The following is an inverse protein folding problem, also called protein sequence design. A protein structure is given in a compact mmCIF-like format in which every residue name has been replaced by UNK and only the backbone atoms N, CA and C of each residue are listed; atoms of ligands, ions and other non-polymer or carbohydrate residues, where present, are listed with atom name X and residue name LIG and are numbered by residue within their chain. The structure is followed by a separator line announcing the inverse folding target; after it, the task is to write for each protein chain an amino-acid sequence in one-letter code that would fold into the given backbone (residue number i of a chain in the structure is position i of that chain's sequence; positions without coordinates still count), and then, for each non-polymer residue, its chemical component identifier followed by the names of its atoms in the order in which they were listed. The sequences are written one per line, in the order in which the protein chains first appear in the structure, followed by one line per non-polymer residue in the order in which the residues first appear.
data_IF_499415481689
#
_entry.id   IF_499415481689
#
_cell.length_a   1.000
_cell.length_b   1.000
_cell.length_c   1.000
_cell.angle_alpha   90.00
_cell.angle_beta   90.00
_cell.angle_gamma   90.00
#
_symmetry.space_group_name_H-M   'P 1'
#
loop_
_entity.id
_entity.type
_entity.pdbx_description
1 polymer ?
#
# COMPACT_ATOMS: atom_id res chain seq x y z
N UNK A 1 -43.70 -36.87 50.97
CA UNK A 1 -43.28 -36.04 49.74
C UNK A 1 -41.73 -35.66 49.80
N UNK A 2 -40.75 -36.66 49.26
CA UNK A 2 -39.68 -37.21 49.80
C UNK A 2 -38.46 -36.33 49.61
N UNK A 3 -37.66 -35.65 49.83
CA UNK A 3 -36.70 -34.35 49.72
C UNK A 3 -35.49 -35.50 49.53
N UNK A 4 -35.28 -36.99 49.89
CA UNK A 4 -34.28 -37.99 50.11
C UNK A 4 -34.24 -38.01 48.43
N UNK A 5 -35.17 -38.00 47.49
CA UNK A 5 -34.94 -38.25 46.26
C UNK A 5 -34.57 -37.02 45.39
N UNK A 6 -34.83 -35.84 45.50
CA UNK A 6 -34.44 -34.61 45.06
C UNK A 6 -32.71 -34.53 45.78
N UNK A 7 -32.36 -35.29 46.91
CA UNK A 7 -30.63 -34.93 47.14
C UNK A 7 -29.98 -36.04 46.48
N UNK A 8 -30.84 -37.25 46.02
CA UNK A 8 -29.84 -38.51 45.07
C UNK A 8 -29.82 -37.59 43.62
N UNK A 9 -31.07 -37.10 43.11
CA UNK A 9 -30.64 -36.05 41.99
C UNK A 9 -29.73 -35.33 41.52
N UNK A 10 -29.77 -34.41 42.65
CA UNK A 10 -28.61 -33.05 43.10
C UNK A 10 -27.50 -33.92 43.02
N UNK A 11 -27.05 -35.37 43.93
CA UNK A 11 -25.79 -35.63 43.79
C UNK A 11 -25.76 -36.15 42.40
N UNK A 12 -26.50 -36.77 41.70
CA UNK A 12 -26.47 -37.64 40.20
C UNK A 12 -25.63 -36.01 39.45
N UNK A 13 -26.48 -34.76 39.44
CA UNK A 13 -26.65 -34.03 38.58
C UNK A 13 -25.14 -33.15 38.87
N UNK A 14 -24.79 -32.93 40.20
CA UNK A 14 -23.74 -32.92 40.77
C UNK A 14 -22.47 -33.42 40.25
N UNK A 15 -22.45 -34.80 40.17
CA UNK A 15 -20.93 -35.28 39.39
C UNK A 15 -21.58 -35.50 38.23
N UNK A 16 -22.12 -35.56 37.40
CA UNK A 16 -22.15 -35.16 36.09
C UNK A 16 -22.33 -33.77 35.36
N UNK A 17 -22.69 -32.98 36.60
CA UNK A 17 -21.59 -31.26 36.02
C UNK A 17 -20.50 -31.15 36.22
N UNK A 18 -19.85 -31.91 37.28
CA UNK A 18 -18.49 -31.38 37.85
C UNK A 18 -17.64 -32.17 36.24
N UNK A 19 -18.19 -33.00 35.99
CA UNK A 19 -17.19 -33.85 35.14
C UNK A 19 -17.94 -32.95 33.94
N UNK A 20 -18.91 -33.04 33.81
CA UNK A 20 -18.80 -31.76 32.23
C UNK A 20 -18.31 -30.10 32.01
N UNK A 21 -18.13 -29.70 33.73
CA UNK A 21 -17.74 -28.46 33.62
C UNK A 21 -16.65 -28.28 33.07
N UNK A 22 -15.64 -29.52 33.72
CA UNK A 22 -13.90 -29.41 33.56
C UNK A 22 -14.12 -29.03 31.37
N UNK A 23 -15.38 -29.74 31.30
CA UNK A 23 -14.81 -29.94 28.95
C UNK A 23 -15.52 -28.81 28.98
N UNK A 24 -16.80 -28.13 29.57
CA UNK A 24 -17.14 -26.55 29.29
C UNK A 24 -16.56 -25.95 29.16
N UNK A 25 -15.67 -25.51 30.38
CA UNK A 25 -14.83 -24.71 30.91
C UNK A 25 -13.81 -24.26 29.60
N UNK A 26 -13.09 -25.90 28.94
CA UNK A 26 -11.93 -25.58 27.60
C UNK A 26 -12.55 -25.33 26.99
N UNK A 27 -13.96 -25.83 26.13
CA UNK A 27 -14.55 -25.17 25.05
C UNK A 27 -14.48 -23.39 25.49
N UNK A 28 -15.03 -22.30 26.56
CA UNK A 28 -15.04 -21.55 26.71
C UNK A 28 -14.00 -21.10 26.69
N UNK A 29 -12.79 -21.25 27.65
CA UNK A 29 -11.70 -21.47 27.15
C UNK A 29 -10.91 -20.81 26.09
N UNK A 30 -11.52 -22.03 24.80
CA UNK A 30 -11.15 -22.34 23.57
C UNK A 30 -11.80 -20.93 22.44
N UNK A 31 -12.95 -20.67 23.02
CA UNK A 31 -13.75 -19.75 22.64
C UNK A 31 -13.32 -18.52 22.71
N UNK A 32 -13.01 -17.91 24.04
CA UNK A 32 -12.03 -16.84 24.03
C UNK A 32 -10.36 -16.42 23.69
N UNK A 33 -10.24 -17.90 23.78
CA UNK A 33 -8.38 -17.60 23.05
C UNK A 33 -8.94 -17.16 21.50
N UNK A 34 -9.38 -17.34 20.75
CA UNK A 34 -10.25 -17.44 19.57
C UNK A 34 -10.60 -15.89 19.36
N UNK A 35 -11.19 -15.10 20.02
CA UNK A 35 -12.28 -14.09 20.15
C UNK A 35 -10.68 -13.25 20.49
N UNK A 36 -10.09 -13.35 21.58
CA UNK A 36 -8.80 -12.58 21.77
C UNK A 36 -8.10 -12.53 20.51
N UNK A 37 -7.56 -13.61 19.51
CA UNK A 37 -6.82 -13.65 18.30
C UNK A 37 -7.78 -12.08 17.54
N UNK A 38 -8.99 -12.73 17.26
CA UNK A 38 -9.38 -12.29 16.12
C UNK A 38 -9.66 -10.94 16.75
N UNK A 39 -9.87 -10.28 17.67
CA UNK A 39 -10.12 -9.14 18.22
C UNK A 39 -8.50 -8.35 18.29
N UNK A 40 -7.38 -9.14 18.67
CA UNK A 40 -5.96 -8.19 18.73
C UNK A 40 -5.88 -7.88 17.16
N UNK A 41 -6.13 -8.73 15.64
CA UNK A 41 -5.99 -8.79 14.53
C UNK A 41 -6.67 -7.52 14.21
N UNK A 42 -8.11 -7.43 14.61
CA UNK A 42 -8.92 -6.15 14.38
C UNK A 42 -8.28 -4.78 15.22
N UNK A 43 -8.00 -4.74 16.11
CA UNK A 43 -7.42 -3.74 16.95
C UNK A 43 -6.26 -3.61 16.04
N UNK A 44 -4.80 -4.26 15.71
CA UNK A 44 -4.19 -3.84 14.99
C UNK A 44 -4.09 -3.24 13.64
N UNK A 45 -5.07 -3.78 12.82
CA UNK A 45 -5.41 -3.38 12.01
C UNK A 45 -6.07 -1.69 11.91
N UNK A 46 -6.95 -1.53 12.83
CA UNK A 46 -7.26 -0.23 13.64
C UNK A 46 -6.12 0.90 13.50
N UNK A 47 -5.16 0.30 14.55
CA UNK A 47 -4.07 0.96 14.82
C UNK A 47 -3.21 1.44 14.12
N UNK A 48 -2.93 0.33 13.16
CA UNK A 48 -2.02 0.34 11.89
C UNK A 48 -2.89 1.96 11.14
N UNK A 49 -2.75 2.76 11.43
CA UNK A 49 -3.32 4.06 10.77
C UNK A 49 -2.33 4.18 9.66
N UNK A 50 -3.02 3.90 8.25
CA UNK A 50 -2.46 3.85 7.10
C UNK A 50 -1.55 5.42 7.30
N UNK A 51 -0.54 6.02 7.59
CA UNK A 51 0.52 7.22 8.02
C UNK A 51 0.53 7.86 6.52
N UNK A 52 -0.79 8.62 6.09
CA UNK A 52 -0.24 9.54 4.84
C UNK A 52 1.04 10.54 4.96
N UNK A 53 2.10 9.87 4.74
CA UNK A 53 3.06 10.38 4.98
C UNK A 53 2.87 11.44 4.00
N UNK A 54 3.12 13.20 4.79
CA UNK A 54 2.72 14.22 3.98
C UNK A 54 4.04 14.56 2.89
N UNK A 55 3.95 15.61 2.35
CA UNK A 55 5.34 15.50 1.25
C UNK A 55 6.33 15.37 1.99
N UNK A 56 7.51 14.74 1.34
CA UNK A 56 8.95 14.91 2.35
C UNK A 56 9.88 15.64 1.48
N UNK A 57 10.32 16.82 2.08
CA UNK A 57 11.32 18.17 1.66
C UNK A 57 12.62 16.74 1.70
N UNK A 58 13.29 16.40 0.66
CA UNK A 58 14.84 16.16 0.65
C UNK A 58 15.67 16.94 0.32
N UNK A 59 17.01 16.60 0.60
CA UNK A 59 18.17 17.46 0.19
C UNK A 59 18.12 17.18 -0.98
N UNK A 60 19.05 18.62 -1.55
CA UNK A 60 19.25 17.81 -2.97
C UNK A 60 20.46 17.02 -3.38
N UNK A 61 20.16 15.57 -3.57
CA UNK A 61 20.35 14.50 -3.71
C UNK A 61 21.34 14.39 -5.54
N UNK A 62 22.49 14.16 -5.48
CA UNK A 62 22.94 14.56 -6.72
C UNK A 62 22.28 13.05 -7.76
N UNK A 63 22.27 13.67 -9.31
CA UNK A 63 20.63 13.15 -10.09
C UNK A 63 22.08 12.34 -11.26
N UNK A 64 22.88 12.56 -10.87
CA UNK A 64 23.93 11.74 -12.02
C UNK A 64 24.24 10.25 -11.90
N UNK A 65 23.63 9.33 -10.78
CA UNK A 65 23.35 7.89 -10.57
C UNK A 65 22.09 7.56 -10.74
N UNK A 66 22.15 6.55 -11.31
CA UNK A 66 20.95 5.73 -10.72
C UNK A 66 21.33 4.86 -9.48
N UNK A 67 20.70 4.97 -8.19
CA UNK A 67 20.56 4.25 -7.11
C UNK A 67 21.09 2.83 -7.48
N UNK A 68 21.51 2.28 -6.59
CA UNK A 68 21.77 0.55 -6.68
C UNK A 68 20.39 -0.04 -6.67
N UNK A 69 19.70 0.42 -5.45
CA UNK A 69 18.44 -0.52 -5.44
C UNK A 69 17.58 -0.18 -6.26
N UNK A 70 17.73 0.69 -7.60
CA UNK A 70 17.23 0.54 -9.09
C UNK A 70 17.68 -0.11 -10.26
N UNK A 71 18.78 -0.33 -9.94
CA UNK A 71 19.51 -1.02 -10.93
C UNK A 71 18.69 -2.62 -11.14
N UNK A 72 17.95 -3.52 -10.10
CA UNK A 72 17.44 -4.40 -10.20
C UNK A 72 15.70 -4.08 -11.26
N UNK A 73 16.11 -4.40 -12.64
CA UNK A 73 15.16 -4.55 -13.79
C UNK A 73 13.73 -4.74 -12.87
N UNK A 74 12.75 -5.05 -13.30
CA UNK A 74 11.40 -5.12 -13.00
C UNK A 74 10.62 -5.93 -13.92
N UNK A 75 10.98 -7.51 -13.17
CA UNK A 75 10.25 -8.92 -13.81
C UNK A 75 9.02 -8.62 -14.28
N UNK A 76 8.36 -7.59 -15.26
CA UNK A 76 9.10 -8.71 -16.82
C UNK A 76 9.09 -7.82 -17.91
N UNK A 77 9.31 -6.31 -17.76
CA UNK A 77 10.00 -5.12 -18.34
C UNK A 77 10.93 -4.02 -18.00
N UNK A 78 11.20 -2.95 -18.90
CA UNK A 78 12.01 -1.77 -18.73
C UNK A 78 11.21 -1.21 -17.17
N UNK A 79 12.24 -0.23 -17.02
CA UNK A 79 11.06 0.84 -15.83
C UNK A 79 10.64 2.07 -16.72
N UNK A 80 9.49 2.55 -16.29
CA UNK A 80 8.37 3.14 -16.93
C UNK A 80 8.61 4.72 -16.23
N UNK A 81 8.96 5.72 -16.66
CA UNK A 81 8.74 7.17 -16.58
C UNK A 81 7.42 7.54 -17.44
N UNK A 82 6.53 7.79 -16.08
CA UNK A 82 4.89 8.65 -16.27
C UNK A 82 5.17 9.96 -16.50
N UNK A 83 4.42 10.69 -17.28
CA UNK A 83 4.40 12.19 -17.04
C UNK A 83 2.60 12.60 -17.98
N UNK A 84 2.08 13.33 -17.21
CA UNK A 84 0.99 14.11 -16.69
C UNK A 84 1.22 15.61 -17.01
N UNK A 85 0.42 16.55 -18.03
CA UNK A 85 -0.26 16.14 -19.24
C UNK A 85 0.73 15.72 -20.29
N UNK A 86 0.26 14.83 -21.39
CA UNK A 86 0.94 14.51 -21.99
C UNK A 86 0.78 15.73 -23.69
N UNK A 87 -0.29 16.59 -23.56
CA UNK A 87 -0.47 17.36 -24.64
C UNK A 87 0.85 18.42 -24.67
N UNK A 88 1.60 18.49 -23.32
CA UNK A 88 2.61 19.62 -23.33
C UNK A 88 3.86 19.15 -24.09
N UNK A 89 4.55 19.54 -24.54
CA UNK A 89 5.36 19.32 -26.02
C UNK A 89 7.40 19.61 -24.44
N UNK A 90 6.42 20.83 -23.67
CA UNK A 90 7.50 21.24 -22.27
C UNK A 90 7.66 19.90 -21.47
N UNK A 91 7.02 19.82 -21.25
CA UNK A 91 6.97 18.51 -20.11
C UNK A 91 7.15 17.11 -20.80
N UNK A 92 7.37 16.91 -21.79
CA UNK A 92 7.67 15.46 -22.26
C UNK A 92 9.55 15.74 -22.80
N UNK A 93 10.08 17.03 -22.96
CA UNK A 93 11.38 17.16 -23.53
C UNK A 93 12.26 17.30 -22.16
N UNK A 94 11.13 17.89 -21.10
CA UNK A 94 12.02 17.56 -19.50
C UNK A 94 12.07 16.05 -19.25
N UNK A 95 11.47 15.05 -19.60
CA UNK A 95 11.15 13.75 -18.80
C UNK A 95 12.42 13.03 -19.91
N UNK A 96 12.52 13.43 -21.48
CA UNK A 96 13.72 13.32 -22.30
C UNK A 96 14.98 13.71 -21.70
N UNK A 97 15.06 15.05 -21.12
CA UNK A 97 16.11 15.48 -20.40
C UNK A 97 17.07 14.39 -19.20
N UNK A 98 15.81 14.59 -18.05
CA UNK A 98 15.85 13.73 -16.89
C UNK A 98 16.32 11.94 -17.50
N UNK A 99 16.01 11.41 -18.51
CA UNK A 99 15.96 10.45 -19.25
C UNK A 99 17.74 10.47 -19.32
N UNK A 100 18.13 10.99 -20.16
CA UNK A 100 19.42 11.08 -20.65
C UNK A 100 20.29 11.44 -19.84
N UNK A 101 19.84 12.36 -18.50
CA UNK A 101 21.41 12.51 -17.33
C UNK A 101 21.72 11.00 -16.07
N UNK A 102 19.66 10.82 -16.01
CA UNK A 102 20.17 8.97 -15.50
C UNK A 102 21.26 8.05 -16.03
N UNK A 103 21.11 8.03 -17.87
CA UNK A 103 22.12 7.60 -18.21
C UNK A 103 21.30 5.54 -18.13
N UNK A 104 19.93 5.89 -18.21
CA UNK A 104 19.44 4.78 -17.85
C UNK A 104 18.32 4.71 -18.66
N UNK A 105 18.00 3.41 -19.88
CA UNK A 105 16.58 3.11 -20.52
C UNK A 105 15.20 3.08 -20.06
N UNK A 106 15.13 4.30 -19.69
CA UNK A 106 13.37 4.27 -19.51
C UNK A 106 12.61 4.29 -20.59
N UNK A 107 11.55 3.28 -20.25
CA UNK A 107 10.36 4.02 -21.35
C UNK A 107 9.46 4.91 -21.02
N UNK A 108 9.15 6.09 -21.41
CA UNK A 108 8.49 7.04 -21.09
C UNK A 108 7.26 6.65 -21.75
N UNK A 109 6.56 7.04 -21.00
CA UNK A 109 5.00 6.89 -20.75
C UNK A 109 3.72 8.30 -20.39
N UNK A 110 3.72 8.70 -21.51
CA UNK A 110 2.56 10.06 -21.34
C UNK A 110 1.29 9.62 -21.04
N UNK A 111 0.28 10.36 -20.27
CA UNK A 111 -1.18 10.53 -19.96
C UNK A 111 -1.86 11.28 -19.90
N UNK A 112 -2.63 11.63 -20.91
CA UNK A 112 -3.38 12.91 -21.30
C UNK A 112 -4.24 13.36 -19.54
N UNK A 113 -4.52 12.50 -19.01
CA UNK A 113 -4.84 13.22 -17.76
C UNK A 113 -4.42 12.39 -15.96
N UNK A 114 -4.60 13.24 -15.08
CA UNK A 114 -4.28 12.10 -13.76
C UNK A 114 -5.28 10.74 -13.68
N UNK A 115 -6.29 11.16 -13.81
CA UNK A 115 -7.43 10.08 -13.89
C UNK A 115 -6.85 9.07 -14.70
N UNK A 116 -6.29 8.97 -16.03
CA UNK A 116 -6.19 8.20 -17.01
C UNK A 116 -4.77 7.20 -16.08
N UNK A 117 -3.37 8.16 -16.26
CA UNK A 117 -2.75 7.60 -15.10
C UNK A 117 -2.82 6.72 -13.75
N UNK A 118 -3.81 7.28 -13.03
CA UNK A 118 -4.20 6.69 -11.57
C UNK A 118 -4.97 5.30 -11.99
N UNK A 119 -5.82 5.38 -13.17
CA UNK A 119 -6.28 3.80 -13.42
C UNK A 119 -5.34 3.04 -14.00
N UNK A 120 -4.11 3.19 -14.48
CA UNK A 120 -2.85 2.80 -15.30
C UNK A 120 -2.36 2.14 -13.88
N UNK A 121 -2.02 2.73 -12.87
CA UNK A 121 -1.42 2.39 -11.80
C UNK A 121 -1.98 1.51 -10.62
N UNK A 122 -3.32 1.52 -10.63
CA UNK A 122 -4.16 0.78 -9.77
C UNK A 122 -4.12 -0.72 -10.29
N UNK A 123 -3.37 -1.10 -11.67
CA UNK A 123 -2.95 -2.40 -11.83
C UNK A 123 -2.00 -2.65 -11.45
N UNK A 124 -2.06 -3.66 -10.66
CA UNK A 124 -1.07 -4.85 -9.61
C UNK A 124 0.01 -4.46 -10.88
N UNK A 125 -0.11 -5.31 -12.35
CA UNK A 125 1.07 -5.41 -12.97
C UNK A 125 2.01 -4.14 -13.44
N UNK A 126 1.29 -3.15 -13.97
CA UNK A 126 1.28 -1.89 -14.14
C UNK A 126 2.23 -0.74 -12.89
N UNK A 127 2.12 -0.79 -11.73
CA UNK A 127 2.05 -0.34 -10.45
C UNK A 127 3.88 -0.59 -10.09
N UNK A 128 4.23 -2.02 -10.79
CA UNK A 128 5.67 -2.52 -10.82
C UNK A 128 5.82 -2.05 -11.51
N UNK A 129 6.00 -1.76 -12.50
CA UNK A 129 6.84 -0.91 -13.48
C UNK A 129 6.51 0.27 -14.01
N UNK A 130 5.75 0.83 -13.34
CA UNK A 130 6.18 2.79 -12.89
C UNK A 130 7.17 2.83 -12.08
N UNK A 131 8.07 3.46 -12.28
CA UNK A 131 9.19 4.01 -10.91
C UNK A 131 8.67 5.55 -10.56
N UNK A 132 8.45 6.15 -11.53
CA UNK A 132 8.41 7.78 -10.99
C UNK A 132 7.65 8.54 -11.78
N UNK A 133 6.42 9.63 -11.34
CA UNK A 133 5.73 9.85 -12.65
C UNK A 133 5.69 11.50 -12.19
N UNK A 134 5.80 12.24 -13.38
CA UNK A 134 5.52 13.85 -13.14
C UNK A 134 4.67 14.42 -13.28
N UNK A 135 3.94 15.08 -12.41
CA UNK A 135 2.19 15.42 -12.93
C UNK A 135 2.65 16.77 -12.38
N UNK A 136 2.17 17.70 -13.45
CA UNK A 136 2.33 19.11 -13.24
C UNK A 136 0.34 19.33 -13.20
N UNK A 137 0.17 20.33 -12.16
CA UNK A 137 -1.13 20.91 -11.92
C UNK A 137 -1.28 22.26 -12.14
N UNK A 138 -0.93 21.84 -13.72
CA UNK A 138 -1.48 23.36 -14.68
C UNK A 138 -2.75 22.66 -16.26
N UNK A 139 -3.41 22.92 -16.46
CA UNK A 139 -4.15 22.81 -17.32
C UNK A 139 -3.63 23.54 -18.81
N UNK A 140 -2.41 23.28 -19.35
CA UNK A 140 -1.83 23.40 -20.44
C UNK A 140 -3.23 23.21 -21.60
N UNK A 141 -3.22 24.47 -22.17
CA UNK A 141 -4.14 24.82 -23.35
C UNK A 141 -3.54 24.56 -24.76
N UNK A 142 -2.26 24.74 -25.05
CA UNK A 142 -1.43 24.36 -25.95
C UNK A 142 -0.08 23.71 -25.85
N UNK A 143 0.19 23.03 -26.27
CA UNK A 143 1.47 22.68 -26.61
C UNK A 143 2.78 22.79 -26.39
N UNK A 144 2.72 23.94 -26.64
CA UNK A 144 3.84 25.16 -26.08
C UNK A 144 3.66 26.55 -24.90
N UNK A 145 2.64 25.86 -24.26
CA UNK A 145 2.45 26.91 -22.75
C UNK A 145 3.45 26.43 -22.02
N UNK A 146 4.10 27.71 -21.51
CA UNK A 146 5.30 27.60 -20.40
C UNK A 146 4.84 26.88 -19.39
N UNK A 147 6.04 26.49 -18.79
CA UNK A 147 6.11 25.99 -17.65
C UNK A 147 5.80 26.67 -16.26
N UNK A 148 4.20 26.44 -15.42
CA UNK A 148 3.66 27.24 -14.40
C UNK A 148 4.98 27.40 -13.76
N UNK A 149 5.46 28.99 -13.45
CA UNK A 149 6.46 29.53 -12.52
C UNK A 149 6.32 29.14 -11.16
N UNK A 150 5.15 28.77 -10.76
CA UNK A 150 4.74 28.80 -9.60
C UNK A 150 4.97 26.89 -9.10
N UNK A 151 5.90 27.17 -7.68
CA UNK A 151 6.50 26.04 -7.41
C UNK A 151 6.15 24.94 -7.97
N UNK A 152 7.05 23.93 -7.89
CA UNK A 152 7.23 22.51 -8.47
C UNK A 152 6.76 21.80 -7.41
N UNK A 153 5.47 21.27 -7.11
CA UNK A 153 4.39 20.96 -6.31
C UNK A 153 4.84 19.76 -5.84
N UNK A 154 5.84 18.71 -5.43
CA UNK A 154 5.95 17.50 -5.32
C UNK A 154 6.21 16.51 -6.75
N UNK A 155 7.45 15.82 -6.72
CA UNK A 155 7.57 14.47 -7.59
C UNK A 155 7.23 13.42 -6.70
N UNK A 156 6.12 12.87 -7.13
CA UNK A 156 5.57 11.47 -6.32
C UNK A 156 6.70 10.38 -6.80
N UNK A 157 7.56 9.92 -5.87
CA UNK A 157 7.82 8.85 -6.35
C UNK A 157 7.25 7.58 -5.64
N UNK A 158 6.51 7.17 -6.60
CA UNK A 158 5.72 5.90 -5.86
C UNK A 158 6.25 4.91 -5.16
N UNK A 159 6.13 5.19 -3.82
CA UNK A 159 6.49 4.16 -3.01
C UNK A 159 5.37 2.94 -3.47
N UNK A 160 6.10 1.79 -4.04
CA UNK A 160 5.94 0.91 -4.25
C UNK A 160 5.70 0.13 -2.55
N UNK A 161 4.50 -0.31 -1.60
CA UNK A 161 4.57 -1.36 -0.76
C UNK A 161 5.39 -2.22 -0.69
N UNK A 162 6.70 -1.89 0.12
CA UNK A 162 7.31 -3.57 0.22
C UNK A 162 6.61 -4.49 0.80
N UNK A 163 6.41 -5.29 0.32
CA UNK A 163 5.84 -6.52 0.35
C UNK A 163 6.52 -7.36 1.29
N UNK A 164 6.76 -7.13 2.55
CA UNK A 164 7.07 -7.95 3.55
C UNK A 164 7.00 -9.31 3.00
N UNK A 165 7.91 -10.09 2.63
CA UNK A 165 7.76 -11.60 2.86
C UNK A 165 7.72 -11.80 3.73
N UNK A 166 6.51 -12.03 4.35
CA UNK A 166 6.68 -13.00 5.66
C UNK A 166 7.23 -14.42 5.26
N UNK A 167 8.14 -15.46 5.74
CA UNK A 167 8.53 -16.42 6.11
C UNK A 167 7.51 -17.46 6.33
#
# INVERSE_FOLDING_TARGET
MDFSWFYKFMVLLWKNFVLKRRRFIALIMEIILTLLFIGTLLLTRNFVVIRNYGPFNYSLQPVDELPAFLGNIPFPGLWELAFVPSKSVVVKNIVETVKRDLHYNFKVQGFSSERDFENYVKKKVNSKKVMAAFVFDHEFQNSHDPLPLKDITSATVSDVPAVSSCT
#
